data_IF_453842023871
#
_entry.id   IF_453842023871
#
_cell.length_a   1.000
_cell.length_b   1.000
_cell.length_c   1.000
_cell.angle_alpha   90.00
_cell.angle_beta   90.00
_cell.angle_gamma   90.00
#
_symmetry.space_group_name_H-M   'P 1'
#
loop_
_entity.id
_entity.type
_entity.pdbx_description
1 polymer ?
#
# COMPACT_ATOMS: atom_id res chain seq x y z
N UNK A 1 11.66 3.85 -16.85
CA UNK A 1 11.41 4.12 -15.60
C UNK A 1 11.33 3.27 -14.81
N UNK A 2 11.97 3.02 -13.43
CA UNK A 2 11.60 1.96 -12.38
C UNK A 2 10.46 1.89 -11.90
N UNK A 3 9.65 0.57 -12.25
CA UNK A 3 8.64 1.05 -11.51
C UNK A 3 8.68 -0.10 -9.83
N UNK A 4 8.27 0.22 -8.69
CA UNK A 4 7.93 -0.38 -7.53
C UNK A 4 6.29 -1.20 -8.02
N UNK A 5 6.32 -2.66 -7.27
CA UNK A 5 4.85 -3.63 -7.55
C UNK A 5 4.45 -3.26 -6.18
N UNK A 6 3.37 -2.64 -6.09
CA UNK A 6 2.91 -2.30 -4.38
C UNK A 6 1.67 -3.95 -4.33
N UNK A 7 2.22 -4.57 -3.07
CA UNK A 7 1.14 -5.34 -2.78
C UNK A 7 1.00 -5.02 -0.57
N UNK A 8 -0.40 -5.25 -0.73
CA UNK A 8 -0.62 -4.77 0.47
C UNK A 8 -1.67 -5.68 1.39
N UNK A 9 -1.72 -5.83 2.80
CA UNK A 9 -2.69 -6.05 3.71
C UNK A 9 -3.05 -5.53 4.99
N UNK A 10 -4.60 -5.38 4.82
CA UNK A 10 -5.44 -4.49 6.05
C UNK A 10 -4.63 -5.25 7.47
N UNK A 11 -4.95 -6.45 7.48
CA UNK A 11 -4.85 -7.63 8.42
C UNK A 11 -3.89 -8.62 8.36
N UNK A 12 -2.73 -9.49 9.07
CA UNK A 12 -1.91 -10.55 8.81
C UNK A 12 -2.72 -11.37 9.11
N UNK A 13 -3.63 -11.57 9.71
CA UNK A 13 -4.57 -12.87 10.33
C UNK A 13 -5.85 -12.47 10.55
N UNK A 14 -6.79 -12.94 9.61
CA UNK A 14 -8.52 -12.87 10.62
C UNK A 14 -8.97 -14.36 11.10
N UNK A 15 -9.42 -14.38 12.13
CA UNK A 15 -9.35 -15.87 12.50
C UNK A 15 -8.75 -16.79 12.43
N UNK A 16 -7.46 -16.05 12.84
CA UNK A 16 -6.24 -17.44 12.62
C UNK A 16 -5.56 -17.97 11.16
N UNK A 17 -6.14 -17.14 10.09
CA UNK A 17 -6.04 -17.73 9.29
C UNK A 17 -5.65 -16.61 8.47
N UNK A 18 -4.02 -16.51 7.75
CA UNK A 18 -3.13 -15.97 7.26
C UNK A 18 -3.73 -14.86 5.86
N UNK A 19 -4.26 -13.78 5.63
CA UNK A 19 -4.68 -13.17 4.58
C UNK A 19 -3.31 -12.62 3.59
N UNK A 20 -4.26 -13.14 2.26
CA UNK A 20 -3.40 -12.64 1.36
C UNK A 20 -3.25 -11.11 1.04
N UNK A 21 -1.84 -11.02 -0.11
CA UNK A 21 -1.33 -9.81 -0.31
C UNK A 21 -2.25 -9.00 -1.54
N UNK A 22 -3.04 -7.95 -1.39
CA UNK A 22 -3.61 -7.44 -2.53
C UNK A 22 -2.94 -6.37 -3.35
N UNK A 23 -2.55 -7.05 -4.49
CA UNK A 23 -1.87 -6.17 -5.32
C UNK A 23 -2.47 -4.99 -6.00
N UNK A 24 -1.92 -3.87 -5.65
CA UNK A 24 -2.64 -2.61 -5.74
C UNK A 24 -2.05 -1.77 -7.22
N UNK A 25 -0.98 -2.55 -7.54
CA UNK A 25 -0.15 -2.07 -9.21
C UNK A 25 1.09 -1.53 -9.19
N UNK A 26 1.11 -0.70 -9.79
CA UNK A 26 2.71 0.17 -10.13
C UNK A 26 2.74 1.07 -8.64
N UNK A 27 3.59 1.53 -8.35
CA UNK A 27 3.96 3.07 -7.58
C UNK A 27 5.52 3.61 -8.36
N UNK A 28 5.80 4.60 -7.69
CA UNK A 28 6.18 5.76 -8.12
C UNK A 28 7.37 6.32 -7.10
N UNK A 29 8.25 6.92 -6.66
CA UNK A 29 8.10 7.65 -5.75
C UNK A 29 7.91 8.99 -6.21
N UNK A 30 7.10 9.59 -5.47
CA UNK A 30 7.26 11.33 -5.34
C UNK A 30 9.05 11.90 -5.46
N UNK A 31 9.11 12.84 -6.06
CA UNK A 31 10.53 13.45 -6.00
C UNK A 31 10.05 14.25 -4.55
N UNK A 32 11.90 14.32 -4.18
CA UNK A 32 12.56 15.39 -3.10
C UNK A 32 11.24 14.83 -1.75
N UNK A 33 10.62 13.70 -1.99
CA UNK A 33 10.00 13.05 -0.66
C UNK A 33 10.60 11.80 0.13
N UNK A 34 11.77 11.31 0.12
CA UNK A 34 12.77 10.62 0.54
C UNK A 34 13.62 11.23 1.41
N UNK A 35 13.40 10.74 2.89
CA UNK A 35 14.15 11.24 4.30
C UNK A 35 14.18 10.64 5.28
N UNK A 36 15.30 10.31 5.98
CA UNK A 36 15.33 9.60 7.26
C UNK A 36 16.92 8.24 6.33
N UNK A 37 17.11 7.97 7.64
CA UNK A 37 18.07 6.97 7.42
C UNK A 37 18.06 5.46 8.70
N UNK A 38 16.92 4.58 8.25
CA UNK A 38 16.59 3.48 8.83
C UNK A 38 16.48 4.21 10.37
N UNK A 39 14.65 4.34 10.06
CA UNK A 39 13.76 4.36 9.14
C UNK A 39 13.99 5.45 7.95
N UNK A 40 14.03 4.65 7.03
CA UNK A 40 13.15 5.69 5.84
C UNK A 40 11.94 6.08 5.76
N UNK A 41 11.51 7.07 5.24
CA UNK A 41 10.25 7.49 4.84
C UNK A 41 10.30 8.07 3.57
N UNK A 42 8.83 7.91 2.74
CA UNK A 42 9.30 8.30 1.50
C UNK A 42 7.18 8.23 1.22
N UNK A 43 6.53 9.64 -0.32
CA UNK A 43 5.74 9.46 -0.38
C UNK A 43 5.63 8.66 -2.02
N UNK A 44 4.66 7.59 -1.82
CA UNK A 44 4.81 7.02 -3.36
C UNK A 44 2.91 7.24 -3.93
N UNK A 45 3.09 7.46 -5.26
CA UNK A 45 1.82 7.55 -6.10
C UNK A 45 1.90 6.22 -7.13
N UNK A 46 0.28 5.94 -7.14
CA UNK A 46 0.05 4.37 -7.51
C UNK A 46 -0.34 4.96 -8.98
N UNK A 47 0.25 4.60 -10.00
CA UNK A 47 0.18 4.39 -11.78
C UNK A 47 -1.49 4.70 -11.69
N UNK A 48 -2.35 4.09 -10.93
CA UNK A 48 -3.31 3.91 -11.30
C UNK A 48 -4.65 4.11 -9.94
N UNK A 49 -5.62 4.69 -10.11
CA UNK A 49 -6.42 4.64 -8.84
C UNK A 49 -6.93 3.02 -8.33
N UNK A 50 -7.13 2.89 -7.54
CA UNK A 50 -8.04 2.17 -7.02
C UNK A 50 -9.06 1.76 -6.76
N UNK A 51 -10.52 0.76 -7.10
CA UNK A 51 -11.63 0.58 -6.72
C UNK A 51 -12.01 1.86 -5.60
N UNK A 52 -13.52 2.04 -5.11
CA UNK A 52 -13.77 2.42 -4.24
C UNK A 52 -13.71 1.59 -3.02
N UNK A 53 -14.63 0.79 -3.57
CA UNK A 53 -14.74 -0.44 -2.61
C UNK A 53 -13.74 -0.83 -2.39
N UNK A 54 -12.43 -1.24 -2.70
CA UNK A 54 -11.16 -1.49 -1.89
C UNK A 54 -10.17 -0.55 -1.15
N UNK A 55 -10.79 0.76 -1.39
CA UNK A 55 -10.13 1.97 -0.62
C UNK A 55 -10.61 1.74 0.80
N UNK A 56 -12.52 1.73 0.28
CA UNK A 56 -13.26 1.61 1.62
C UNK A 56 -12.34 0.21 2.78
N UNK A 57 -12.43 -1.17 2.05
CA UNK A 57 -11.91 -2.06 2.24
C UNK A 57 -10.88 -1.46 3.57
N UNK A 58 -9.59 -1.13 2.86
CA UNK A 58 -8.40 -0.76 3.02
C UNK A 58 -8.17 -0.13 4.47
N UNK A 59 -9.38 0.82 4.61
CA UNK A 59 -9.39 1.91 4.93
C UNK A 59 -10.10 2.86 5.90
N UNK A 60 -11.50 1.49 6.16
CA UNK A 60 -12.17 1.52 7.43
C UNK A 60 -11.99 0.64 8.18
N UNK A 61 -11.86 1.75 9.35
CA UNK A 61 -11.16 1.44 10.57
C UNK A 61 -12.68 0.49 11.10
N UNK A 62 -12.77 -1.06 11.66
CA UNK A 62 -13.68 -1.58 12.26
C UNK A 62 -12.92 -1.74 13.75
N UNK A 63 -13.91 -1.21 14.36
CA UNK A 63 -14.08 -0.78 16.18
C UNK A 63 -14.36 -2.40 16.90
#
# INVERSE_FOLDING_TARGET
MKYVHLFVRKFEQVEGITQPFIYLGKVFTLPKTAEGNKPIKMIFALQNEVSEELYNELTTVVE
#
